data_IF_356089082775
#
_entry.id   IF_356089082775
#
_cell.length_a   1.000
_cell.length_b   1.000
_cell.length_c   1.000
_cell.angle_alpha   90.00
_cell.angle_beta   90.00
_cell.angle_gamma   90.00
#
_symmetry.space_group_name_H-M   'P 1'
#
loop_
_entity.id
_entity.type
_entity.pdbx_description
1 polymer ?
#
# COMPACT_ATOMS: atom_id res chain seq x y z
N UNK A 1 -9.58 -6.14 -3.71
CA UNK A 1 -8.80 -6.38 -4.47
C UNK A 1 -7.31 -6.55 -4.13
N UNK A 2 -6.80 -7.81 -3.67
CA UNK A 2 -5.41 -8.24 -3.36
C UNK A 2 -3.98 -8.46 -4.50
N UNK A 3 -3.26 -7.87 -4.21
CA UNK A 3 -1.90 -8.20 -5.34
C UNK A 3 -1.76 -8.01 -6.33
N UNK A 4 -3.24 -6.94 -6.87
CA UNK A 4 -3.30 -6.34 -8.12
C UNK A 4 -2.23 -5.74 -8.48
N UNK A 5 -0.71 -6.24 -9.22
CA UNK A 5 0.36 -5.71 -9.97
C UNK A 5 1.07 -7.00 -10.61
N UNK A 6 2.20 -6.23 -11.27
CA UNK A 6 3.06 -7.40 -12.35
C UNK A 6 3.99 -7.95 -11.04
N UNK A 7 4.34 -9.17 -11.35
CA UNK A 7 5.26 -10.18 -10.58
C UNK A 7 6.32 -9.55 -9.95
N UNK A 8 7.20 -9.51 -9.17
CA UNK A 8 8.32 -9.49 -8.59
C UNK A 8 8.84 -9.97 -8.04
N UNK A 9 8.72 -11.18 -8.02
CA UNK A 9 9.62 -12.51 -7.61
C UNK A 9 10.17 -13.55 -8.38
N UNK A 10 10.77 -14.56 -8.41
CA UNK A 10 11.19 -15.80 -9.39
C UNK A 10 12.35 -14.77 -10.72
N UNK A 11 12.29 -16.07 -11.04
CA UNK A 11 13.23 -15.46 -12.42
C UNK A 11 12.69 -14.37 -13.41
N UNK A 12 12.34 -13.24 -13.27
CA UNK A 12 11.93 -12.33 -14.18
C UNK A 12 12.46 -12.29 -15.37
N UNK A 13 13.28 -13.08 -15.81
CA UNK A 13 14.02 -13.30 -17.38
C UNK A 13 12.88 -13.92 -18.56
N UNK A 14 12.29 -15.07 -17.35
CA UNK A 14 11.47 -15.58 -18.14
C UNK A 14 10.40 -15.21 -18.09
N UNK A 15 9.53 -14.58 -17.69
CA UNK A 15 8.38 -13.71 -17.64
C UNK A 15 8.25 -13.01 -19.36
N UNK A 16 6.89 -13.36 -19.90
CA UNK A 16 6.53 -13.20 -21.30
C UNK A 16 4.80 -12.67 -21.08
N UNK A 17 4.88 -11.01 -21.46
CA UNK A 17 3.61 -10.58 -21.55
C UNK A 17 3.01 -10.23 -22.62
N UNK A 18 1.91 -11.62 -23.04
CA UNK A 18 1.80 -11.66 -24.18
C UNK A 18 0.42 -10.41 -24.42
N UNK A 19 0.06 -9.55 -23.61
CA UNK A 19 -0.68 -8.76 -24.20
C UNK A 19 -0.25 -7.33 -23.82
N UNK A 20 0.34 -7.02 -23.30
CA UNK A 20 1.02 -6.05 -22.78
C UNK A 20 2.89 -5.23 -22.90
N UNK A 21 3.41 -6.68 -23.74
CA UNK A 21 4.92 -6.55 -23.69
C UNK A 21 5.06 -5.37 -24.54
N UNK A 22 4.85 -5.23 -25.63
CA UNK A 22 4.95 -4.29 -26.79
C UNK A 22 5.04 -2.85 -25.55
N UNK A 23 3.93 -1.98 -24.95
CA UNK A 23 3.83 -1.23 -24.07
C UNK A 23 4.95 -1.49 -23.23
N UNK A 24 5.06 -2.25 -22.48
CA UNK A 24 5.94 -2.05 -21.26
C UNK A 24 7.35 -2.13 -22.17
N UNK A 25 7.87 -2.68 -23.14
CA UNK A 25 9.15 -2.14 -23.96
C UNK A 25 9.58 -0.85 -24.24
N UNK A 26 8.07 -0.72 -24.92
CA UNK A 26 7.97 0.94 -25.69
C UNK A 26 8.25 2.39 -24.58
N UNK A 27 8.12 1.82 -23.37
CA UNK A 27 8.08 2.50 -22.19
C UNK A 27 8.20 1.93 -20.79
N UNK A 28 9.66 1.61 -20.73
CA UNK A 28 10.50 1.16 -19.41
C UNK A 28 10.04 1.72 -18.15
N UNK A 29 9.60 2.71 -18.42
CA UNK A 29 9.22 3.08 -16.65
C UNK A 29 7.77 3.17 -16.78
N UNK A 30 7.26 3.92 -17.13
CA UNK A 30 5.76 3.86 -16.97
C UNK A 30 4.65 2.77 -18.04
N UNK A 31 5.11 1.78 -18.85
CA UNK A 31 4.50 0.91 -19.12
C UNK A 31 3.87 -0.03 -18.32
N UNK A 32 4.44 -0.45 -17.79
CA UNK A 32 3.64 -1.44 -16.88
C UNK A 32 2.40 -0.27 -15.96
N UNK A 33 2.61 0.65 -15.19
CA UNK A 33 1.60 2.02 -14.72
C UNK A 33 0.93 2.26 -15.41
N UNK A 34 0.89 2.22 -16.43
CA UNK A 34 -0.63 2.19 -17.71
C UNK A 34 -1.16 1.21 -17.75
N UNK A 35 -0.90 0.04 -17.93
CA UNK A 35 -1.74 -1.53 -18.47
C UNK A 35 -2.15 -1.67 -16.47
N UNK A 36 -1.42 -0.93 -15.74
CA UNK A 36 -2.62 -1.38 -14.45
C UNK A 36 -3.43 -0.24 -14.52
N UNK A 37 -3.46 1.01 -14.79
CA UNK A 37 -4.10 2.05 -14.53
C UNK A 37 -5.66 1.64 -15.73
N UNK A 38 -4.90 1.08 -16.85
CA UNK A 38 -6.21 0.74 -17.81
C UNK A 38 -7.14 -0.46 -16.72
N UNK A 39 -6.54 -1.78 -16.21
CA UNK A 39 -7.14 -2.40 -16.03
C UNK A 39 -7.83 -1.64 -14.32
N UNK A 40 -7.26 -0.83 -13.47
CA UNK A 40 -8.08 -0.12 -12.89
C UNK A 40 -8.95 0.28 -13.22
N UNK A 41 -9.47 1.30 -14.29
CA UNK A 41 -10.47 1.58 -15.09
C UNK A 41 -10.94 0.37 -15.54
N UNK A 42 -10.42 -0.58 -15.62
CA UNK A 42 -11.75 -1.72 -16.45
C UNK A 42 -12.74 -2.10 -15.54
N UNK A 43 -11.95 -2.51 -14.28
CA UNK A 43 -12.50 -3.06 -12.87
C UNK A 43 -13.64 -1.61 -12.72
N UNK A 44 -13.57 -0.91 -12.60
CA UNK A 44 -14.06 0.35 -11.99
C UNK A 44 -15.44 0.56 -13.40
N UNK A 45 -14.85 0.52 -14.48
CA UNK A 45 -16.34 0.62 -15.50
C UNK A 45 -16.94 -0.75 -15.21
N UNK A 46 -16.90 -2.10 -14.87
CA UNK A 46 -17.23 -3.34 -14.87
C UNK A 46 -18.34 -3.50 -14.00
N UNK A 47 -17.68 -2.58 -12.63
CA UNK A 47 -18.50 -3.19 -11.58
C UNK A 47 -19.07 -1.36 -10.88
N UNK A 48 -19.30 -0.56 -11.59
CA UNK A 48 -19.99 0.70 -11.27
C UNK A 48 -21.28 0.29 -10.65
N UNK A 49 -21.81 -0.27 -11.74
CA UNK A 49 -23.60 -0.47 -11.42
C UNK A 49 -24.23 -1.22 -10.91
N UNK A 50 -23.64 -2.16 -10.48
CA UNK A 50 -23.42 -2.71 -9.40
C UNK A 50 -23.51 -2.17 -7.74
N UNK A 51 -22.80 -1.47 -7.43
CA UNK A 51 -23.17 -0.59 -6.69
C UNK A 51 -21.97 -1.27 -5.41
N UNK A 52 -21.16 -2.17 -5.76
CA UNK A 52 -20.53 -2.97 -4.61
C UNK A 52 -19.43 -1.74 -4.57
N UNK A 53 -18.66 -1.62 -3.26
CA UNK A 53 -18.07 -0.89 -2.92
C UNK A 53 -16.38 -2.17 -3.20
N UNK A 54 -14.80 -1.19 -3.37
CA UNK A 54 -13.91 -1.49 -4.29
C UNK A 54 -12.82 -1.12 -3.40
N UNK A 55 -12.28 -2.13 -2.80
CA UNK A 55 -10.74 -1.75 -2.66
C UNK A 55 -9.78 -2.47 -3.15
N UNK A 56 -8.07 -1.61 -2.99
CA UNK A 56 -7.20 -2.08 -3.90
C UNK A 56 -6.17 -2.04 -2.66
N UNK A 57 -5.58 -3.20 -2.42
CA UNK A 57 -4.55 -3.70 -1.44
C UNK A 57 -3.12 -2.98 -2.77
N UNK A 58 -1.87 -2.22 -1.65
CA UNK A 58 -0.62 -1.61 -2.66
C UNK A 58 0.61 -1.84 -2.12
N UNK A 59 1.13 -1.74 -2.39
CA UNK A 59 2.74 -2.00 -1.54
C UNK A 59 2.80 -0.72 -1.26
N UNK A 60 3.32 -0.92 -0.08
CA UNK A 60 3.39 0.32 1.44
C UNK A 60 4.36 1.24 0.71
N UNK A 61 5.43 1.16 0.09
CA UNK A 61 6.36 2.00 -0.59
C UNK A 61 5.33 2.89 -1.78
N UNK A 62 4.55 2.15 -2.14
CA UNK A 62 3.58 2.83 -3.49
C UNK A 62 3.00 4.57 -2.81
N UNK A 63 3.66 5.20 -1.28
CA UNK A 63 2.74 5.82 -0.66
C UNK A 63 3.96 7.04 -0.69
N UNK A 64 5.22 6.41 -0.74
CA UNK A 64 6.71 7.15 -1.16
C UNK A 64 7.13 7.33 -2.04
N UNK A 65 7.51 6.74 -3.31
CA UNK A 65 7.84 6.51 -3.99
C UNK A 65 7.17 6.64 -5.35
N UNK A 66 7.38 7.77 -6.22
CA UNK A 66 6.95 8.14 -7.58
C UNK A 66 6.73 7.44 -8.86
N UNK A 67 7.97 6.22 -8.46
CA UNK A 67 7.94 5.25 -9.53
C UNK A 67 6.97 3.99 -9.32
N UNK A 68 6.81 3.05 -10.25
CA UNK A 68 5.44 2.04 -10.28
C UNK A 68 6.07 0.85 -9.30
N UNK A 69 7.64 0.95 -8.93
CA UNK A 69 8.53 -0.10 -8.34
C UNK A 69 8.50 -1.38 -9.03
N UNK A 70 8.79 -1.15 -10.47
CA UNK A 70 8.36 -2.36 -11.58
C UNK A 70 7.71 -3.03 -11.36
N UNK A 71 6.58 -2.91 -10.57
CA UNK A 71 5.29 -3.39 -10.02
C UNK A 71 4.08 -3.22 -10.97
N UNK A 72 4.13 -1.99 -11.62
CA UNK A 72 3.00 -1.49 -11.96
C UNK A 72 2.02 -0.57 -11.54
N UNK A 73 2.57 -0.65 -9.71
CA UNK A 73 1.77 0.50 -8.89
C UNK A 73 2.09 1.86 -8.72
N UNK A 74 0.83 2.84 -9.56
CA UNK A 74 1.03 4.23 -8.66
C UNK A 74 0.03 5.03 -7.98
N UNK A 75 0.13 5.21 -7.01
CA UNK A 75 -0.54 5.52 -5.78
C UNK A 75 -1.53 6.41 -6.79
N UNK A 76 -1.52 7.73 -7.36
CA UNK A 76 -2.33 8.19 -8.18
C UNK A 76 -3.09 7.64 -9.40
N UNK A 77 -3.02 6.65 -10.04
CA UNK A 77 -3.34 5.38 -10.81
C UNK A 77 -4.55 4.76 -9.97
N UNK A 78 -4.14 4.75 -9.03
CA UNK A 78 -5.21 3.86 -8.64
C UNK A 78 -6.49 4.48 -7.86
N UNK A 79 -6.30 5.80 -6.95
CA UNK A 79 -7.15 6.67 -6.01
C UNK A 79 -8.37 7.01 -7.30
N UNK A 80 -8.57 7.20 -8.69
CA UNK A 80 -9.40 7.48 -9.15
C UNK A 80 -10.80 6.27 -9.35
N UNK A 81 -10.06 5.06 -8.83
CA UNK A 81 -11.12 3.88 -9.52
C UNK A 81 -11.25 2.91 -8.60
N UNK A 82 -10.99 3.48 -7.34
CA UNK A 82 -11.15 2.58 -5.84
C UNK A 82 -12.06 2.95 -4.64
N UNK A 83 -12.97 2.76 -3.80
CA UNK A 83 -13.08 3.52 -3.12
C UNK A 83 -12.73 3.42 -1.52
N UNK A 84 -11.25 2.18 -1.00
CA UNK A 84 -10.49 2.86 -0.82
C UNK A 84 -9.42 2.21 -1.46
N UNK A 85 -8.13 2.64 -0.96
CA UNK A 85 -6.72 2.20 -1.33
C UNK A 85 -6.13 1.49 0.13
N UNK A 86 -5.33 0.48 0.22
CA UNK A 86 -4.61 -0.12 1.58
C UNK A 86 -3.67 -0.50 1.29
N UNK A 87 -2.82 0.66 1.35
CA UNK A 87 -1.18 0.52 1.46
C UNK A 87 -0.42 -0.40 2.47
N UNK A 88 0.10 -1.46 2.30
CA UNK A 88 0.41 -2.64 3.18
C UNK A 88 1.88 -1.69 3.68
N UNK A 89 1.66 -1.44 4.84
CA UNK A 89 3.04 -0.42 5.86
C UNK A 89 3.03 -1.48 7.07
N UNK A 90 3.48 -2.36 6.42
CA UNK A 90 4.29 -3.46 7.30
C UNK A 90 5.79 -3.16 7.91
N UNK A 91 6.31 -2.54 8.83
CA UNK A 91 7.47 -2.07 9.30
C UNK A 91 8.52 -2.63 8.87
N UNK A 92 8.02 -4.24 9.16
CA UNK A 92 9.08 -5.58 8.50
C UNK A 92 9.81 -5.61 7.39
N UNK A 93 8.88 -4.97 7.00
CA UNK A 93 8.74 -5.37 4.95
C UNK A 93 9.21 -3.77 4.54
N UNK A 94 10.20 -3.34 5.30
CA UNK A 94 10.63 -1.61 4.60
C UNK A 94 12.14 -2.18 4.38
N UNK A 95 12.84 -1.78 3.83
CA UNK A 95 14.53 -2.31 3.69
C UNK A 95 15.33 -1.58 4.76
N UNK A 96 16.17 -2.03 5.15
CA UNK A 96 17.28 -1.73 5.97
C UNK A 96 17.72 -0.04 5.50
N UNK A 97 17.87 1.09 6.51
CA UNK A 97 17.85 2.02 6.07
C UNK A 97 16.86 2.89 5.38
N UNK A 98 15.62 2.51 5.52
CA UNK A 98 14.72 3.03 5.05
C UNK A 98 14.22 4.75 5.71
N UNK A 99 14.61 5.66 5.41
CA UNK A 99 14.23 7.30 5.70
C UNK A 99 15.33 7.49 6.76
N UNK A 100 17.01 6.58 6.78
CA UNK A 100 17.09 6.73 7.72
C UNK A 100 17.63 5.59 8.99
N UNK A 101 16.37 5.41 8.80
CA UNK A 101 16.09 4.33 10.50
C UNK A 101 17.12 2.53 9.84
N UNK A 102 18.05 2.44 10.60
CA UNK A 102 18.83 1.14 10.57
C UNK A 102 18.14 0.26 10.57
N UNK A 103 16.80 -0.31 11.33
CA UNK A 103 16.19 -1.13 11.41
C UNK A 103 14.61 -0.59 11.82
N UNK A 104 14.03 -0.79 10.44
CA UNK A 104 12.55 -0.36 10.63
C UNK A 104 11.62 -0.59 11.11
N UNK A 105 11.76 -1.84 11.82
CA UNK A 105 11.00 -2.45 12.96
C UNK A 105 11.41 -1.88 14.16
N UNK A 106 12.38 -1.11 14.69
CA UNK A 106 12.42 -0.60 16.03
C UNK A 106 11.49 0.64 16.28
N UNK A 107 10.94 1.33 15.01
CA UNK A 107 10.29 2.63 14.37
C UNK A 107 9.09 2.58 13.92
N UNK A 108 7.90 1.86 14.41
CA UNK A 108 6.87 1.12 13.90
C UNK A 108 6.10 2.46 13.48
N UNK A 109 6.15 3.30 15.19
CA UNK A 109 5.41 4.71 14.66
C UNK A 109 5.87 5.45 13.53
N UNK A 110 6.64 5.57 13.38
CA UNK A 110 7.61 6.56 12.60
C UNK A 110 7.48 5.74 11.13
N UNK A 111 7.93 4.91 10.65
CA UNK A 111 7.48 4.34 9.47
C UNK A 111 5.96 4.61 8.56
N UNK A 112 4.91 4.06 9.92
CA UNK A 112 3.72 4.02 9.34
C UNK A 112 3.51 5.97 9.49
N UNK A 113 3.60 6.76 10.48
CA UNK A 113 3.34 7.60 10.47
C UNK A 113 4.38 8.87 8.90
N UNK A 114 5.24 8.84 8.24
CA UNK A 114 5.96 8.90 7.22
C UNK A 114 5.35 8.31 6.30
N UNK A 115 4.99 6.90 6.03
CA UNK A 115 4.68 6.61 4.63
C UNK A 115 3.24 7.45 4.51
N UNK A 116 2.37 7.32 5.22
CA UNK A 116 1.37 7.22 5.45
C UNK A 116 0.86 8.78 5.35
N UNK A 117 1.73 9.89 5.87
CA UNK A 117 1.84 11.09 5.54
C UNK A 117 2.44 11.60 4.02
N UNK A 118 3.25 11.24 3.57
CA UNK A 118 3.43 10.92 1.83
C UNK A 118 2.46 10.66 0.98
N UNK A 119 1.79 9.61 1.59
CA UNK A 119 0.24 9.38 0.51
C UNK A 119 -0.47 10.19 0.57
N UNK A 120 -0.40 11.11 1.65
CA UNK A 120 -1.80 11.90 2.23
C UNK A 120 -1.33 13.10 1.03
N UNK A 121 0.13 13.64 1.51
CA UNK A 121 0.59 14.93 0.55
C UNK A 121 0.69 14.87 -0.57
N UNK A 122 1.25 13.29 -1.09
CA UNK A 122 0.39 13.01 -2.55
C UNK A 122 -0.78 13.04 -3.35
N UNK A 123 -1.57 12.60 -2.70
CA UNK A 123 -3.12 12.48 -3.09
C UNK A 123 -3.50 14.15 -3.29
N UNK A 124 -3.42 14.99 -2.01
CA UNK A 124 -3.42 16.53 -1.97
C UNK A 124 -2.70 17.22 -2.90
N UNK A 125 -1.48 16.92 -3.28
CA UNK A 125 -0.92 17.20 -4.67
C UNK A 125 -1.45 17.27 -6.17
N UNK A 126 -2.17 15.81 -5.93
CA UNK A 126 -2.88 15.05 -7.25
C UNK A 126 -4.50 15.54 -6.91
N UNK A 127 -4.79 16.79 -6.16
CA UNK A 127 -5.95 17.23 -6.41
C UNK A 127 -7.30 15.76 -6.04
N UNK A 128 -6.53 15.04 -5.31
CA UNK A 128 -7.36 14.03 -5.29
C UNK A 128 -8.17 13.60 -3.85
N UNK A 129 -8.34 12.74 -3.27
CA UNK A 129 -9.05 12.37 -2.15
C UNK A 129 -8.49 11.56 -0.82
N UNK A 130 -7.57 12.23 -0.33
CA UNK A 130 -6.70 11.48 1.03
C UNK A 130 -7.25 10.29 1.64
N UNK A 131 -8.81 10.33 2.31
CA UNK A 131 -8.94 10.15 3.42
C UNK A 131 -9.71 8.71 2.84
N UNK A 132 -9.58 8.28 1.40
CA UNK A 132 -10.03 7.35 0.73
C UNK A 132 -8.89 5.68 1.07
N UNK A 133 -7.16 6.41 1.95
CA UNK A 133 -6.55 5.76 2.23
C UNK A 133 -6.81 5.51 3.54
N UNK A 134 -6.83 3.35 3.75
CA UNK A 134 -6.87 2.39 4.59
C UNK A 134 -5.61 1.72 4.87
N UNK A 135 -4.98 1.86 5.87
CA UNK A 135 -3.58 1.13 5.37
C UNK A 135 -3.84 -0.01 6.49
N UNK A 136 -3.17 -1.03 5.54
CA UNK A 136 -2.93 -2.70 6.74
C UNK A 136 -1.56 -2.42 7.43
N UNK A 137 -2.00 -2.40 8.68
CA UNK A 137 -0.82 -2.25 9.82
C UNK A 137 -0.32 -3.66 10.68
N UNK A 138 0.74 -3.92 11.05
CA UNK A 138 1.31 -4.89 11.14
C UNK A 138 0.64 -5.40 12.45
N UNK A 139 0.34 -6.55 12.57
CA UNK A 139 -0.31 -7.16 14.03
C UNK A 139 0.70 -8.55 14.41
N UNK A 140 2.13 -8.39 13.47
CA UNK A 140 2.75 -9.65 13.62
C UNK A 140 4.41 -9.80 14.18
N UNK A 141 4.59 -10.96 14.57
CA UNK A 141 6.11 -11.09 14.27
C UNK A 141 6.80 -11.53 13.42
N UNK A 142 7.73 -10.47 13.11
CA UNK A 142 9.16 -10.67 11.46
C UNK A 142 9.74 -9.98 11.78
N UNK A 143 11.14 -10.57 12.58
CA UNK A 143 12.34 -9.71 12.69
C UNK A 143 11.73 -8.57 13.89
N UNK A 144 11.28 -8.89 14.05
CA UNK A 144 10.99 -7.56 16.08
C UNK A 144 9.54 -8.25 16.39
N UNK A 145 9.02 -7.49 17.58
CA UNK A 145 8.24 -8.02 18.93
C UNK A 145 7.19 -6.77 18.48
N UNK A 146 6.13 -7.86 18.42
CA UNK A 146 4.78 -6.37 18.17
C UNK A 146 3.71 -6.85 19.22
N UNK A 147 3.47 -6.00 20.46
CA UNK A 147 2.01 -5.96 21.01
C UNK A 147 1.50 -5.24 20.99
N UNK A 148 0.84 -5.23 21.96
CA UNK A 148 0.02 -3.78 22.50
C UNK A 148 -0.02 -2.34 22.16
N UNK A 149 1.54 -2.32 22.69
CA UNK A 149 2.67 -0.60 22.39
C UNK A 149 2.38 -0.19 20.70
N UNK A 150 3.21 -1.60 20.16
CA UNK A 150 3.18 -1.34 18.88
C UNK A 150 1.89 -1.29 18.02
N UNK A 151 1.29 -2.04 17.79
CA UNK A 151 0.06 -2.04 17.39
C UNK A 151 -0.37 -0.65 17.44
N UNK A 152 -0.81 -0.04 19.15
CA UNK A 152 -1.46 1.07 19.14
C UNK A 152 -0.13 1.93 18.35
N UNK A 153 0.77 1.92 18.69
CA UNK A 153 1.20 2.97 17.83
C UNK A 153 1.74 3.44 16.37
N UNK A 154 1.19 1.92 15.57
CA UNK A 154 0.49 2.18 13.91
C UNK A 154 -0.54 2.93 14.23
N UNK A 155 -1.68 2.45 14.76
CA UNK A 155 -2.80 3.01 14.93
C UNK A 155 -2.85 4.88 15.08
N UNK A 156 -2.18 5.03 16.04
CA UNK A 156 -1.79 6.48 16.26
C UNK A 156 -1.59 7.05 15.03
N UNK A 157 -0.29 6.61 14.73
CA UNK A 157 0.50 7.01 13.55
C UNK A 157 -0.37 7.18 12.23
N UNK A 158 -1.40 6.51 12.23
CA UNK A 158 -2.42 6.63 11.07
C UNK A 158 -2.90 8.00 11.19
N UNK A 159 -4.00 7.69 12.55
CA UNK A 159 -4.21 9.23 13.02
C UNK A 159 -3.22 10.59 12.80
N UNK A 160 -2.43 10.44 13.04
CA UNK A 160 -1.57 11.46 13.73
C UNK A 160 -1.19 12.00 11.75
N UNK A 161 -0.96 11.28 10.90
CA UNK A 161 -0.83 11.82 9.28
C UNK A 161 -2.24 11.85 8.57
N UNK A 162 -3.77 12.46 9.51
CA UNK A 162 -4.92 12.67 9.57
C UNK A 162 -6.17 11.99 8.64
N UNK A 163 -5.60 10.63 8.51
CA UNK A 163 -6.35 9.41 8.05
C UNK A 163 -7.27 9.49 9.04
N UNK A 164 -8.61 8.26 8.85
CA UNK A 164 -9.63 8.09 10.05
C UNK A 164 -9.83 6.17 9.96
N UNK A 165 -9.51 5.60 9.11
CA UNK A 165 -9.21 4.32 9.20
C UNK A 165 -8.16 3.39 8.66
N UNK A 166 -7.93 2.33 9.52
CA UNK A 166 -6.94 1.06 8.68
C UNK A 166 -7.58 -0.03 9.17
N UNK A 167 -6.61 -1.34 8.70
CA UNK A 167 -6.72 -2.49 9.23
C UNK A 167 -5.57 -3.14 9.79
N UNK A 168 -5.98 -4.49 10.48
CA UNK A 168 -4.96 -5.24 11.00
C UNK A 168 -4.53 -6.44 9.86
N UNK A 169 -3.41 -6.49 10.28
CA UNK A 169 -3.08 -7.64 9.48
C UNK A 169 -2.13 -8.81 10.37
N UNK A 170 -2.53 -10.32 10.79
CA UNK A 170 -1.59 -11.55 11.64
C UNK A 170 -2.12 -12.52 10.54
N UNK A 171 -1.28 -13.16 10.02
CA UNK A 171 -0.92 -14.16 8.83
C UNK A 171 -1.81 -15.64 10.20
N UNK A 172 -1.63 -15.47 11.99
CA UNK A 172 -2.50 -16.37 12.31
C UNK A 172 -3.44 -16.29 12.87
N UNK A 173 -3.83 -14.82 12.48
CA UNK A 173 -5.57 -14.90 12.85
C UNK A 173 -5.55 -14.20 14.06
N UNK A 174 -4.90 -13.99 14.54
CA UNK A 174 -4.93 -13.88 16.42
C UNK A 174 -4.06 -12.37 16.76
N UNK A 175 -5.48 -11.64 16.66
CA UNK A 175 -5.16 -10.13 16.77
C UNK A 175 -4.97 -9.34 18.21
N UNK A 176 -3.95 -8.69 18.76
CA UNK A 176 -3.59 -8.34 20.19
C UNK A 176 -4.85 -7.61 20.27
N UNK A 177 -5.81 -8.03 21.50
CA UNK A 177 -7.29 -7.27 21.64
C UNK A 177 -6.57 -6.13 22.67
N UNK A 178 -5.28 -6.28 23.73
CA UNK A 178 -5.25 -5.08 24.38
C UNK A 178 -4.65 -3.41 23.22
N UNK A 179 -4.56 -3.77 21.87
CA UNK A 179 -4.20 -2.54 21.25
C UNK A 179 -5.49 -1.96 21.06
N UNK A 180 -6.84 -2.49 21.10
CA UNK A 180 -8.08 -2.37 20.55
C UNK A 180 -9.03 -1.72 21.53
N UNK A 181 -8.49 -1.80 22.62
CA UNK A 181 -9.27 -1.46 23.77
C UNK A 181 -8.64 -0.15 23.82
N UNK A 182 -10.27 0.94 24.11
CA UNK A 182 -9.84 2.32 24.62
C UNK A 182 -9.45 1.97 26.29
N UNK A 183 -8.62 3.03 26.30
CA UNK A 183 -8.00 2.71 28.29
C UNK A 183 -8.60 4.41 28.29
#
# INVERSE_FOLDING_TARGET
FDYIRFPSDGNMRDIYYPFSEERIVSDPDMGKAEVMREFFQYLHNSLKDTGVIMSADLFGMTTTNPDDLNIGQILEYAEPYFDYLSPMVYPSHYPKGFNGWENPNKHVYDVVNFSMSKGVDRLIAASSTPLKLRPWLQDFNYGGNYGAKEVRAQIQATYDAGLTSWMLWNPSNRYTRGALENK
#
